data_IF_602891955897
#
_entry.id   IF_602891955897
#
_cell.length_a   1.000
_cell.length_b   1.000
_cell.length_c   1.000
_cell.angle_alpha   90.00
_cell.angle_beta   90.00
_cell.angle_gamma   90.00
#
_symmetry.space_group_name_H-M   'P 1'
#
loop_
_entity.id
_entity.type
_entity.pdbx_description
1 polymer ?
#
# COMPACT_ATOMS: atom_id res chain seq x y z
N UNK A 1 -28.33 2.34 -15.69
CA UNK A 1 -27.22 2.72 -15.57
C UNK A 1 -26.49 2.85 -14.58
N UNK A 2 -26.92 2.50 -13.06
CA UNK A 2 -26.25 2.65 -12.14
C UNK A 2 -25.37 1.42 -12.34
N UNK A 3 -25.55 0.26 -12.37
CA UNK A 3 -24.84 -1.18 -12.78
C UNK A 3 -24.07 -1.49 -13.44
N UNK A 4 -23.71 -0.37 -14.51
CA UNK A 4 -22.96 -0.07 -15.76
C UNK A 4 -21.70 0.03 -15.47
N UNK A 5 -21.68 1.49 -14.84
CA UNK A 5 -20.07 2.18 -13.98
C UNK A 5 -19.42 0.99 -13.14
N UNK A 6 -20.74 0.28 -12.28
CA UNK A 6 -19.99 -0.66 -11.00
C UNK A 6 -19.17 -1.96 -11.78
N UNK A 7 -19.69 -2.54 -12.69
CA UNK A 7 -19.28 -3.26 -13.65
C UNK A 7 -17.99 -3.11 -14.19
N UNK A 8 -17.87 -1.78 -14.83
CA UNK A 8 -17.01 -1.58 -15.49
C UNK A 8 -15.59 -1.17 -14.45
N UNK A 9 -15.69 -0.48 -13.59
CA UNK A 9 -14.79 -0.24 -12.25
C UNK A 9 -14.55 -0.99 -11.70
N UNK A 10 -15.20 -2.48 -11.37
CA UNK A 10 -14.56 -3.95 -11.29
C UNK A 10 -13.52 -4.36 -12.12
N UNK A 11 -14.17 -4.58 -13.22
CA UNK A 11 -13.09 -5.15 -14.30
C UNK A 11 -11.87 -4.54 -13.99
N UNK A 12 -11.73 -2.94 -14.45
CA UNK A 12 -10.73 -2.89 -14.65
C UNK A 12 -9.83 -2.18 -13.11
N UNK A 13 -10.05 -2.68 -11.94
CA UNK A 13 -10.00 -2.81 -10.85
C UNK A 13 -9.44 -4.77 -10.78
N UNK A 14 -9.78 -5.41 -10.94
CA UNK A 14 -9.26 -6.82 -11.37
C UNK A 14 -8.60 -6.82 -11.98
N UNK A 15 -8.39 -6.40 -13.23
CA UNK A 15 -7.29 -6.35 -14.04
C UNK A 15 -5.74 -5.59 -13.79
N UNK A 16 -6.35 -4.68 -12.80
CA UNK A 16 -5.24 -4.30 -12.36
C UNK A 16 -4.57 -4.77 -11.12
N UNK A 17 -5.46 -4.99 -10.75
CA UNK A 17 -4.86 -5.73 -9.70
C UNK A 17 -4.38 -6.99 -9.79
N UNK A 18 -4.82 -8.08 -10.95
CA UNK A 18 -3.84 -9.20 -11.41
C UNK A 18 -3.14 -9.06 -11.56
N UNK A 19 -2.32 -7.58 -12.67
CA UNK A 19 -1.38 -7.29 -13.41
C UNK A 19 -0.25 -7.19 -12.77
N UNK A 20 -0.85 -6.12 -11.28
CA UNK A 20 0.03 -6.19 -10.55
C UNK A 20 0.67 -6.97 -9.09
N UNK A 21 -0.34 -7.48 -8.92
CA UNK A 21 0.13 -9.09 -8.31
C UNK A 21 1.02 -10.21 -8.87
N UNK A 22 0.93 -10.16 -10.24
CA UNK A 22 1.59 -11.39 -11.00
C UNK A 22 3.09 -10.52 -11.50
N UNK A 23 3.02 -9.26 -11.48
CA UNK A 23 4.49 -8.74 -11.68
C UNK A 23 5.46 -8.33 -10.33
N UNK A 24 4.62 -8.26 -9.07
CA UNK A 24 5.32 -8.08 -8.17
C UNK A 24 5.60 -9.19 -7.08
N UNK A 25 5.11 -10.66 -7.74
CA UNK A 25 5.21 -11.93 -7.48
C UNK A 25 6.30 -12.21 -7.81
N UNK A 26 6.39 -12.08 -9.47
CA UNK A 26 7.81 -12.33 -10.29
C UNK A 26 9.32 -11.64 -9.46
N UNK A 27 8.87 -10.27 -9.76
CA UNK A 27 9.93 -9.37 -8.83
C UNK A 27 9.97 -10.24 -7.11
N UNK A 28 9.79 -10.15 -6.57
CA UNK A 28 9.99 -10.83 -5.37
C UNK A 28 10.88 -12.07 -5.47
N UNK A 29 11.27 -12.59 -6.29
CA UNK A 29 11.69 -14.40 -5.96
C UNK A 29 13.53 -14.06 -6.01
N UNK A 30 14.01 -12.71 -6.43
CA UNK A 30 15.68 -12.33 -6.76
C UNK A 30 15.87 -11.89 -5.35
N UNK A 31 15.42 -11.40 -4.60
CA UNK A 31 16.14 -10.36 -3.34
C UNK A 31 16.27 -10.82 -1.75
N UNK A 32 15.60 -12.33 -1.86
CA UNK A 32 15.89 -12.89 -0.55
C UNK A 32 17.04 -13.30 0.12
N UNK A 33 18.21 -13.14 -0.95
CA UNK A 33 19.51 -13.96 -0.89
C UNK A 33 20.22 -13.36 0.27
N UNK A 34 20.76 -12.22 0.05
CA UNK A 34 21.77 -11.67 0.90
C UNK A 34 21.42 -10.06 1.91
N UNK A 35 20.47 -9.68 2.69
CA UNK A 35 20.73 -8.78 3.25
C UNK A 35 20.07 -9.21 4.86
N UNK A 36 21.12 -8.24 6.45
CA UNK A 36 21.13 -7.04 7.19
C UNK A 36 19.43 -6.69 7.36
N UNK A 37 19.05 -7.00 8.53
CA UNK A 37 18.04 -6.14 9.21
C UNK A 37 17.12 -5.30 8.50
N UNK A 38 17.90 -4.47 8.34
CA UNK A 38 17.09 -2.91 7.76
C UNK A 38 16.25 -3.58 6.77
N UNK A 39 16.65 -4.24 5.64
CA UNK A 39 16.34 -4.69 4.47
C UNK A 39 14.90 -5.63 4.44
N UNK A 40 14.76 -6.53 5.61
CA UNK A 40 13.37 -6.76 6.03
C UNK A 40 12.36 -6.17 6.63
N UNK A 41 13.08 -4.99 7.12
CA UNK A 41 11.85 -3.57 7.45
C UNK A 41 11.16 -2.91 6.52
N UNK A 42 12.01 -2.53 5.60
CA UNK A 42 11.53 -1.68 4.42
C UNK A 42 10.64 -2.71 3.63
N UNK A 43 11.11 -4.08 3.65
CA UNK A 43 10.16 -4.81 2.29
C UNK A 43 8.97 -5.11 3.37
N UNK A 44 8.98 -5.06 4.62
CA UNK A 44 7.56 -5.22 5.24
C UNK A 44 6.69 -3.67 5.22
N UNK A 45 7.13 -2.53 5.18
CA UNK A 45 6.98 -1.75 4.97
C UNK A 45 6.19 -1.73 4.05
N UNK A 46 6.89 -1.61 2.55
CA UNK A 46 6.11 -1.86 1.16
C UNK A 46 4.72 -3.08 1.64
N UNK A 47 5.10 -3.82 1.79
CA UNK A 47 3.99 -4.86 2.03
C UNK A 47 2.47 -4.25 3.24
N UNK A 48 2.70 -3.53 4.33
CA UNK A 48 2.17 -2.82 5.04
C UNK A 48 0.94 -1.71 3.98
N UNK A 49 2.29 -0.99 3.77
CA UNK A 49 1.68 -0.05 2.64
C UNK A 49 0.83 -0.79 1.06
N UNK A 50 1.17 -1.49 0.95
CA UNK A 50 0.19 -2.09 -0.03
C UNK A 50 -1.41 -3.14 0.23
N UNK A 51 -1.37 -3.84 1.88
CA UNK A 51 -2.53 -3.99 2.59
C UNK A 51 -3.36 -2.85 2.54
N UNK A 52 -2.88 -1.88 3.25
CA UNK A 52 -3.54 -0.37 2.91
C UNK A 52 -3.94 0.19 2.01
N UNK A 53 -3.85 -0.16 0.68
CA UNK A 53 -4.40 0.47 -0.32
C UNK A 53 -5.71 -0.52 -0.75
N UNK A 54 -5.43 -2.00 -0.53
CA UNK A 54 -6.17 -2.97 -0.45
C UNK A 54 -7.43 -2.26 -0.22
N UNK A 55 -7.41 -2.28 1.88
CA UNK A 55 -8.34 -1.59 2.68
C UNK A 55 -9.07 -1.01 1.97
N UNK A 56 -8.60 0.31 1.80
CA UNK A 56 -9.66 1.55 0.99
C UNK A 56 -10.44 0.65 -0.62
N UNK A 57 -9.60 0.31 -1.37
CA UNK A 57 -10.37 -0.63 -2.05
C UNK A 57 -11.83 -1.42 -1.59
N UNK A 58 -11.77 -2.31 -0.14
CA UNK A 58 -12.84 -3.07 0.71
C UNK A 58 -13.54 -1.90 0.98
N UNK A 59 -13.43 -0.67 1.74
CA UNK A 59 -14.13 0.47 1.99
C UNK A 59 -14.99 0.93 1.24
N UNK A 60 -14.67 1.22 -0.16
CA UNK A 60 -15.44 1.97 -1.09
C UNK A 60 -16.67 1.24 -1.61
N UNK A 61 -15.98 -0.24 -1.75
CA UNK A 61 -17.15 -1.09 -2.01
C UNK A 61 -18.21 -1.09 -1.69
N UNK A 62 -17.95 -1.49 -0.19
CA UNK A 62 -18.81 -1.85 0.72
C UNK A 62 -19.55 -0.19 0.81
N UNK A 63 -19.20 0.88 0.89
CA UNK A 63 -20.00 2.37 0.92
C UNK A 63 -20.43 2.36 -0.50
N UNK A 64 -20.32 1.19 -1.72
CA UNK A 64 -21.38 1.90 -2.89
C UNK A 64 -22.40 0.90 -3.17
N UNK A 65 -22.58 -0.23 -2.02
CA UNK A 65 -23.24 -1.48 -1.81
C UNK A 65 -24.07 -0.62 -1.25
N UNK A 66 -23.95 -0.39 -0.09
CA UNK A 66 -24.98 0.15 0.93
C UNK A 66 -24.66 1.98 0.99
N UNK A 67 -25.04 2.88 0.41
CA UNK A 67 -25.22 4.09 0.40
C UNK A 67 -26.03 4.38 1.55
N UNK A 68 -25.75 5.01 2.29
CA UNK A 68 -26.32 5.81 3.71
C UNK A 68 -25.50 7.22 3.94
N UNK A 69 -25.98 8.01 4.37
CA UNK A 69 -25.57 9.34 4.75
C UNK A 69 -24.37 9.02 5.96
N UNK A 70 -24.31 8.02 7.02
CA UNK A 70 -23.68 7.36 8.04
C UNK A 70 -22.23 6.87 7.47
N UNK A 71 -22.37 5.64 6.43
CA UNK A 71 -21.76 5.52 5.21
C UNK A 71 -20.38 6.18 5.09
N UNK A 72 -20.69 7.53 4.33
CA UNK A 72 -20.53 8.21 3.99
C UNK A 72 -19.25 9.25 5.30
N UNK A 73 -20.15 9.15 6.32
CA UNK A 73 -19.06 9.51 7.43
C UNK A 73 -17.93 8.42 7.84
N UNK A 74 -18.13 7.05 7.80
CA UNK A 74 -17.13 6.12 8.29
C UNK A 74 -16.08 6.21 7.06
N UNK A 75 -16.61 6.11 5.78
CA UNK A 75 -15.83 5.94 4.89
C UNK A 75 -14.65 7.36 4.99
N UNK A 76 -15.19 8.63 5.11
CA UNK A 76 -14.20 9.82 5.72
C UNK A 76 -13.30 9.68 6.32
N UNK A 77 -13.79 9.14 7.90
CA UNK A 77 -12.80 8.33 8.99
C UNK A 77 -12.11 7.90 8.31
N UNK A 78 -12.38 6.09 7.88
CA UNK A 78 -10.82 5.67 7.41
C UNK A 78 -10.28 5.96 6.53
N UNK A 79 -10.56 6.64 5.63
CA UNK A 79 -9.84 8.07 4.85
C UNK A 79 -8.42 8.42 5.63
N UNK A 80 -9.19 9.25 6.83
CA UNK A 80 -7.95 10.14 7.42
C UNK A 80 -7.31 8.98 8.35
N UNK A 81 -7.93 7.74 8.93
CA UNK A 81 -6.87 6.83 9.41
C UNK A 81 -6.20 5.86 8.95
N UNK A 82 -6.10 5.95 7.35
CA UNK A 82 -5.39 5.29 6.39
C UNK A 82 -4.50 6.74 6.04
N UNK A 83 -4.32 7.56 5.72
CA UNK A 83 -3.48 8.80 5.27
C UNK A 83 -2.47 8.85 6.55
N UNK A 84 -2.85 8.68 7.51
CA UNK A 84 -2.31 8.83 8.74
C UNK A 84 -1.06 7.79 8.97
N UNK A 85 -1.52 6.79 9.10
CA UNK A 85 -0.49 5.76 8.97
C UNK A 85 0.17 5.30 7.98
N UNK A 86 -0.38 5.44 6.71
CA UNK A 86 0.32 5.87 4.93
C UNK A 86 1.63 6.50 5.09
N UNK A 87 1.41 8.02 5.73
CA UNK A 87 2.10 8.70 6.27
C UNK A 87 3.58 8.18 7.57
N UNK A 88 2.95 8.02 8.33
CA UNK A 88 3.46 7.49 9.58
C UNK A 88 4.83 6.38 8.59
N UNK A 89 4.08 5.39 7.75
CA UNK A 89 4.88 4.48 7.34
C UNK A 89 6.14 4.57 6.71
N UNK A 90 5.55 5.78 5.35
CA UNK A 90 6.59 6.30 4.07
C UNK A 90 7.74 7.40 5.36
N UNK A 91 7.29 8.02 5.95
CA UNK A 91 8.02 8.63 6.83
C UNK A 91 9.40 7.81 7.40
N UNK A 92 8.92 6.61 8.14
CA UNK A 92 9.59 6.09 9.09
C UNK A 92 10.78 5.35 7.68
N UNK A 93 10.27 4.86 6.45
CA UNK A 93 10.97 4.06 5.80
C UNK A 93 11.96 5.21 5.02
N UNK A 94 11.17 6.73 5.07
CA UNK A 94 12.83 7.46 4.58
C UNK A 94 13.57 8.24 5.65
N UNK A 95 13.16 7.71 6.62
CA UNK A 95 14.13 8.03 8.00
C UNK A 95 15.54 7.02 8.04
N UNK A 96 14.77 5.53 7.53
CA UNK A 96 15.75 4.10 7.99
C UNK A 96 16.79 4.58 6.38
N UNK A 97 16.42 4.98 5.53
CA UNK A 97 16.87 4.82 3.76
C UNK A 97 17.97 6.12 4.27
N UNK A 98 17.81 7.34 4.86
CA UNK A 98 18.81 8.35 5.33
C UNK A 98 19.85 7.82 6.16
N UNK A 99 19.38 7.24 6.67
CA UNK A 99 20.29 7.01 8.05
C UNK A 99 21.77 5.76 7.37
N UNK A 100 20.52 4.96 6.54
CA UNK A 100 22.06 4.00 5.26
C UNK A 100 23.08 4.65 4.65
N UNK A 101 22.37 5.55 4.09
CA UNK A 101 23.94 7.13 3.26
C UNK A 101 24.91 6.99 4.28
N UNK A 102 23.95 8.09 5.78
CA UNK A 102 25.28 8.39 6.63
C UNK A 102 26.30 7.51 6.79
N UNK A 103 25.51 6.43 7.34
CA UNK A 103 26.50 5.60 7.56
C UNK A 103 27.86 4.66 6.39
N UNK A 104 27.56 5.02 5.30
CA UNK A 104 28.78 4.37 4.20
C UNK A 104 29.70 5.95 4.46
N UNK A 105 29.61 6.63 4.34
CA UNK A 105 29.87 8.33 4.08
C UNK A 105 31.30 8.14 5.15
N UNK A 106 30.96 7.74 6.32
CA UNK A 106 32.21 7.42 7.23
C UNK A 106 33.20 6.13 7.54
N UNK A 107 32.97 5.22 6.07
CA UNK A 107 33.80 4.05 6.07
C UNK A 107 34.85 4.04 5.13
N UNK A 108 35.02 4.88 4.27
CA UNK A 108 36.04 5.30 3.66
C UNK A 108 36.95 6.01 3.99
N UNK A 109 38.19 5.70 4.08
CA UNK A 109 39.35 6.10 5.13
C UNK A 109 40.01 7.34 4.79
#
# INVERSE_FOLDING_TARGET
>A
MRHISIAIICYGAAIGLLKFIVNEADRFKHTFLLARTVEIKIEVGYYLLLGLEFLIASDIIDTILNPTFEDLGILAGTVIIRTGLSYFLNKEIENIAQKKSAEDTNTLP
#
